data_IF_294208873709
#
_entry.id   IF_294208873709
#
_cell.length_a   1.000
_cell.length_b   1.000
_cell.length_c   1.000
_cell.angle_alpha   90.00
_cell.angle_beta   90.00
_cell.angle_gamma   90.00
#
_symmetry.space_group_name_H-M   'P 1'
#
loop_
_entity.id
_entity.type
_entity.pdbx_description
1 polymer ?
#
# COMPACT_ATOMS: atom_id res chain seq x y z
N UNK A 1 21.38 22.09 11.52
CA UNK A 1 19.68 21.24 11.50
C UNK A 1 19.69 20.76 10.73
N UNK A 2 19.35 18.69 11.14
CA UNK A 2 19.24 18.00 10.40
C UNK A 2 18.20 18.18 9.00
N UNK A 3 18.43 17.93 8.07
CA UNK A 3 17.33 18.20 6.66
C UNK A 3 16.59 16.94 6.17
N UNK A 4 15.13 16.91 6.55
CA UNK A 4 14.31 15.68 6.16
C UNK A 4 13.95 15.91 5.00
N UNK A 5 13.73 14.81 4.08
CA UNK A 5 13.15 15.01 2.82
C UNK A 5 12.18 13.75 2.43
N UNK A 6 10.92 13.76 2.41
CA UNK A 6 10.60 13.00 1.69
C UNK A 6 9.95 12.75 0.18
N UNK A 7 10.04 11.55 -0.05
CA UNK A 7 9.46 11.33 -1.47
C UNK A 7 8.33 10.25 -1.48
N UNK A 8 7.46 10.28 -2.46
CA UNK A 8 6.48 9.37 -2.80
C UNK A 8 6.98 8.50 -3.97
N UNK A 9 7.14 7.78 -4.34
CA UNK A 9 7.00 7.03 -5.29
C UNK A 9 6.46 6.79 -6.37
N UNK A 10 5.29 6.63 -6.78
CA UNK A 10 4.10 6.37 -8.02
C UNK A 10 4.01 7.80 -8.82
N UNK A 11 4.42 7.85 -9.36
CA UNK A 11 5.01 9.28 -10.74
C UNK A 11 5.78 10.52 -9.95
N UNK A 12 7.07 9.91 -9.17
CA UNK A 12 8.13 10.69 -8.32
C UNK A 12 8.96 10.25 -8.58
N UNK A 13 9.12 9.10 -7.76
CA UNK A 13 10.65 8.14 -7.52
C UNK A 13 10.90 7.22 -9.00
N UNK A 14 9.45 6.43 -9.59
CA UNK A 14 9.62 5.60 -10.20
C UNK A 14 7.82 5.51 -11.10
N UNK A 15 7.45 4.93 -11.37
CA UNK A 15 6.55 4.50 -12.27
C UNK A 15 6.50 2.77 -12.27
N UNK A 16 5.49 2.50 -11.80
CA UNK A 16 4.98 0.57 -12.24
C UNK A 16 6.11 -0.10 -11.35
N UNK A 17 6.66 0.16 -10.01
CA UNK A 17 7.47 -0.43 -9.93
C UNK A 17 8.69 -0.36 -10.07
N UNK A 18 9.42 0.43 -11.46
CA UNK A 18 10.64 0.61 -11.59
C UNK A 18 11.23 2.49 -11.28
N UNK A 19 12.64 2.06 -10.89
CA UNK A 19 13.05 3.26 -10.12
C UNK A 19 13.85 3.93 -11.25
N UNK A 20 13.86 4.79 -11.53
CA UNK A 20 14.58 5.22 -12.83
C UNK A 20 16.41 5.21 -12.26
N UNK A 21 17.45 5.55 -13.06
CA UNK A 21 19.17 5.34 -12.52
C UNK A 21 19.27 6.42 -12.43
N UNK A 22 18.19 7.71 -12.49
CA UNK A 22 18.92 9.02 -11.91
C UNK A 22 18.46 9.31 -10.70
N UNK A 23 17.07 8.69 -10.11
CA UNK A 23 16.60 8.95 -8.93
C UNK A 23 17.27 8.17 -7.91
N UNK A 24 17.85 6.75 -8.22
CA UNK A 24 18.72 5.89 -7.10
C UNK A 24 19.56 6.58 -6.88
N UNK A 25 20.63 7.61 -8.23
CA UNK A 25 21.84 8.20 -8.19
C UNK A 25 21.19 8.99 -6.97
N UNK A 26 20.43 10.13 -7.38
CA UNK A 26 20.03 11.44 -6.28
C UNK A 26 20.00 10.82 -4.76
N UNK A 27 19.23 9.98 -4.55
CA UNK A 27 18.85 9.22 -3.37
C UNK A 27 20.11 8.80 -2.72
N UNK A 28 21.19 8.11 -3.40
CA UNK A 28 22.76 7.82 -2.90
C UNK A 28 23.24 8.90 -2.39
N UNK A 29 23.59 9.74 -3.18
CA UNK A 29 23.97 11.01 -3.27
C UNK A 29 23.28 11.83 -1.77
N UNK A 30 22.51 11.92 -2.23
CA UNK A 30 21.62 12.61 -0.79
C UNK A 30 21.69 11.80 0.85
N UNK A 31 21.71 9.84 0.95
CA UNK A 31 22.30 9.47 1.48
C UNK A 31 23.89 10.00 2.61
N UNK A 32 24.81 10.07 1.29
CA UNK A 32 26.32 10.39 1.32
C UNK A 32 26.29 11.74 1.58
N UNK A 33 25.54 12.98 1.60
CA UNK A 33 25.68 13.88 2.46
C UNK A 33 24.73 13.96 3.60
N UNK A 34 24.33 13.04 3.92
CA UNK A 34 24.16 13.19 5.91
C UNK A 34 22.66 13.90 5.58
N UNK A 35 21.55 13.98 4.66
CA UNK A 35 20.62 14.13 4.40
C UNK A 35 19.37 12.55 4.73
N UNK A 36 18.56 12.94 6.00
CA UNK A 36 17.14 12.31 6.13
C UNK A 36 16.34 11.72 5.34
N UNK A 37 16.34 11.24 4.42
CA UNK A 37 15.20 10.61 3.39
C UNK A 37 14.34 9.86 3.84
N UNK A 38 12.91 10.08 3.32
CA UNK A 38 11.74 8.62 3.74
C UNK A 38 10.81 9.00 2.51
N UNK A 39 10.84 7.78 2.38
CA UNK A 39 9.15 6.98 1.74
C UNK A 39 8.30 7.62 1.96
N UNK A 40 7.12 7.96 1.04
CA UNK A 40 5.90 8.42 1.52
C UNK A 40 5.24 7.59 0.65
N UNK A 41 4.13 6.48 0.81
CA UNK A 41 3.22 5.75 0.05
C UNK A 41 2.47 5.11 0.05
N UNK A 42 1.52 4.81 -0.21
CA UNK A 42 0.20 4.14 0.60
C UNK A 42 0.82 1.90 0.13
N UNK A 43 2.02 2.05 -0.57
CA UNK A 43 2.37 0.47 -0.94
C UNK A 43 2.71 0.09 0.57
N UNK A 44 2.57 -1.62 0.32
CA UNK A 44 3.00 -2.56 1.37
C UNK A 44 4.57 -2.41 2.18
N UNK A 45 4.59 -2.20 3.36
CA UNK A 45 6.58 -2.25 3.73
C UNK A 45 7.30 -2.92 2.78
N UNK A 46 6.89 -4.01 3.00
CA UNK A 46 7.78 -4.90 2.44
C UNK A 46 8.27 -4.39 0.73
N UNK A 47 6.74 -4.36 0.36
CA UNK A 47 7.63 -3.80 -1.06
C UNK A 47 8.60 -2.23 -1.09
N UNK A 48 8.02 -1.66 -0.26
CA UNK A 48 9.15 0.30 -0.26
C UNK A 48 10.05 -0.58 0.09
N UNK A 49 10.39 -1.53 0.79
CA UNK A 49 11.59 -1.85 1.94
C UNK A 49 12.85 -2.54 0.46
N UNK A 50 11.87 -3.19 -0.10
CA UNK A 50 12.63 -4.51 -1.19
C UNK A 50 13.65 -3.28 -1.92
N UNK A 51 12.87 -2.42 -2.64
CA UNK A 51 13.38 -0.82 -3.29
C UNK A 51 13.87 0.02 -2.76
N UNK A 52 14.27 0.33 -1.63
CA UNK A 52 14.58 1.76 -1.11
C UNK A 52 15.19 1.23 0.50
N UNK A 53 14.97 0.15 0.99
CA UNK A 53 15.45 -0.02 2.57
C UNK A 53 16.82 0.14 2.70
N UNK A 54 17.61 -0.03 1.96
CA UNK A 54 19.23 0.33 1.98
C UNK A 54 19.49 1.57 1.85
N UNK A 55 18.99 3.01 0.89
CA UNK A 55 18.81 4.29 0.64
C UNK A 55 18.44 5.22 1.33
N UNK A 56 17.27 4.52 1.99
CA UNK A 56 16.80 5.40 2.75
C UNK A 56 16.79 5.63 4.13
N UNK A 57 16.35 6.59 4.93
CA UNK A 57 16.11 6.52 6.30
C UNK A 57 14.96 6.03 6.95
N UNK A 58 13.54 5.89 6.19
CA UNK A 58 12.65 5.52 7.15
C UNK A 58 11.45 5.34 5.70
N UNK A 59 10.88 4.61 5.85
CA UNK A 59 9.62 4.44 4.88
C UNK A 59 8.39 4.91 5.56
N UNK A 60 7.68 5.40 5.59
CA UNK A 60 5.86 5.68 6.27
C UNK A 60 5.42 5.21 5.02
N UNK A 61 4.36 4.09 5.08
CA UNK A 61 3.68 3.21 4.17
C UNK A 61 2.02 2.75 4.50
N UNK A 62 1.64 2.15 3.93
CA UNK A 62 0.03 2.18 4.34
C UNK A 62 -0.79 3.27 4.55
N UNK A 63 -0.49 4.13 3.89
CA UNK A 63 -1.06 5.58 4.09
C UNK A 63 -0.62 6.38 5.59
N UNK A 64 0.58 5.84 6.06
CA UNK A 64 1.02 6.37 7.49
C UNK A 64 0.69 5.69 8.44
N UNK A 65 0.16 4.37 8.16
CA UNK A 65 -0.33 3.09 9.25
C UNK A 65 0.71 2.22 9.68
N UNK A 66 1.81 2.70 8.69
CA UNK A 66 3.08 1.70 9.32
C UNK A 66 4.30 2.57 8.73
N UNK A 67 5.50 2.46 9.98
CA UNK A 67 6.49 3.12 9.58
C UNK A 67 7.42 2.89 10.27
N UNK A 68 8.67 2.72 9.35
CA UNK A 68 10.28 2.33 9.76
C UNK A 68 11.43 3.46 9.72
N UNK A 69 11.85 3.17 10.71
CA UNK A 69 12.86 4.36 10.92
C UNK A 69 14.33 3.72 11.40
N UNK A 70 15.68 3.49 10.23
CA UNK A 70 16.77 2.75 10.70
C UNK A 70 16.24 1.51 10.33
N UNK A 71 15.45 0.72 9.75
CA UNK A 71 15.32 -0.73 9.67
C UNK A 71 14.39 -1.05 10.57
N UNK A 72 13.97 -0.58 11.95
CA UNK A 72 12.96 -0.58 12.80
C UNK A 72 11.49 0.06 13.29
N UNK A 73 10.98 -1.00 13.36
CA UNK A 73 9.58 -0.56 13.28
C UNK A 73 9.21 0.51 14.43
N UNK A 74 9.00 1.62 14.04
CA UNK A 74 8.77 2.91 14.95
C UNK A 74 7.23 2.80 15.51
N UNK A 75 6.28 2.79 14.57
CA UNK A 75 4.75 3.12 14.23
C UNK A 75 4.23 2.17 13.83
N UNK A 76 3.32 1.35 14.09
CA UNK A 76 1.92 0.60 13.71
C UNK A 76 0.57 1.08 13.84
N UNK A 77 -0.28 0.74 13.05
CA UNK A 77 -1.72 0.68 13.42
C UNK A 77 -2.82 -0.34 12.39
N UNK A 78 -2.58 -1.43 12.96
CA UNK A 78 -3.27 -2.28 12.69
C UNK A 78 -4.89 -2.12 12.75
N UNK A 79 -5.30 -2.63 11.53
CA UNK A 79 -7.21 -2.77 11.93
C UNK A 79 -7.51 -3.58 12.81
N UNK A 80 -8.29 -2.99 13.60
CA UNK A 80 -9.19 -4.06 14.84
C UNK A 80 -10.05 -4.94 14.08
N UNK A 81 -9.73 -6.06 14.97
CA UNK A 81 -10.95 -7.07 14.34
C UNK A 81 -12.31 -6.87 14.20
N UNK A 82 -12.75 -5.66 14.63
CA UNK A 82 -14.05 -5.28 14.19
C UNK A 82 -13.86 -3.72 13.04
N UNK A 83 -13.08 -3.79 12.97
CA UNK A 83 -12.91 -2.94 11.39
C UNK A 83 -12.27 -3.95 10.67
N UNK A 84 -11.87 -5.43 10.38
CA UNK A 84 -11.56 -6.14 9.30
C UNK A 84 -13.04 -6.87 9.52
N UNK A 85 -13.81 -7.46 10.36
CA UNK A 85 -14.71 -8.11 10.44
C UNK A 85 -16.12 -7.33 9.56
N UNK A 86 -15.97 -5.91 9.65
CA UNK A 86 -16.91 -4.85 9.19
C UNK A 86 -16.78 -5.01 8.02
N UNK A 87 -15.31 -4.68 7.02
CA UNK A 87 -14.51 -4.71 6.05
C UNK A 87 -14.96 -5.85 4.69
N UNK A 88 -15.03 -6.73 5.71
CA UNK A 88 -15.23 -8.11 4.90
C UNK A 88 -16.56 -8.30 4.87
N UNK A 89 -17.18 -7.42 5.65
CA UNK A 89 -19.25 -8.09 5.34
C UNK A 89 -19.10 -6.81 4.19
N UNK A 90 -18.70 -5.78 4.09
CA UNK A 90 -18.68 -5.30 3.22
C UNK A 90 -18.63 -5.87 1.79
N UNK A 91 -17.19 -6.17 1.97
CA UNK A 91 -16.75 -6.59 0.33
C UNK A 91 -17.92 -7.66 0.37
N UNK A 92 -18.12 -8.68 0.86
CA UNK A 92 -18.82 -9.88 0.90
C UNK A 92 -20.22 -9.42 -0.12
N UNK A 93 -21.28 -8.02 0.66
CA UNK A 93 -22.05 -7.73 0.27
C UNK A 93 -22.18 -7.38 -1.49
N UNK A 94 -20.94 -6.10 -1.60
CA UNK A 94 -20.93 -5.74 -3.23
C UNK A 94 -19.89 -7.02 -3.95
N UNK A 95 -20.19 -8.53 -3.81
CA UNK A 95 -19.08 -9.26 -4.35
C UNK A 95 -17.50 -8.62 -4.89
N UNK A 96 -17.16 -7.80 -3.88
CA UNK A 96 -15.71 -7.41 -4.09
C UNK A 96 -14.56 -8.31 -4.21
N UNK A 97 -13.34 -8.21 -4.76
CA UNK A 97 -12.12 -8.36 -4.55
C UNK A 97 -11.23 -7.46 -3.35
N UNK A 98 -10.52 -7.68 -2.82
CA UNK A 98 -9.58 -6.96 -1.54
C UNK A 98 -8.51 -7.41 -2.23
N UNK A 99 -7.10 -6.94 -1.55
CA UNK A 99 -6.03 -7.64 -0.93
C UNK A 99 -5.33 -7.05 0.28
N UNK A 100 -5.61 -7.11 1.35
CA UNK A 100 -5.26 -6.59 2.39
C UNK A 100 -3.81 -6.95 2.71
N UNK A 101 -3.02 -5.38 3.24
CA UNK A 101 -1.82 -6.02 3.35
C UNK A 101 -1.44 -5.80 4.97
N UNK A 102 -0.21 -6.54 5.12
CA UNK A 102 0.67 -6.50 6.47
C UNK A 102 1.73 -6.26 6.19
N UNK A 103 2.62 -6.14 7.06
CA UNK A 103 4.22 -5.60 6.88
C UNK A 103 4.83 -6.39 6.15
N UNK A 104 4.69 -7.90 5.86
CA UNK A 104 5.69 -8.69 5.63
C UNK A 104 4.67 -9.89 4.17
N UNK A 105 3.81 -9.96 4.01
CA UNK A 105 2.71 -10.30 3.37
C UNK A 105 1.24 -9.50 3.11
N UNK A 106 0.23 -10.02 2.15
CA UNK A 106 -0.61 -9.90 1.66
C UNK A 106 -1.48 -11.03 1.29
N UNK A 107 -2.91 -10.86 2.00
CA UNK A 107 -3.93 -11.95 2.13
C UNK A 107 -4.88 -11.14 0.82
N UNK A 108 -5.06 -12.19 -0.12
CA UNK A 108 -5.98 -12.12 -1.45
C UNK A 108 -7.34 -12.63 -0.78
N UNK A 109 -8.29 -12.01 -1.26
CA UNK A 109 -9.96 -12.31 -0.71
C UNK A 109 -10.72 -11.96 -1.77
N UNK A 110 -11.34 -12.93 -2.42
CA UNK A 110 -12.15 -13.02 -3.43
C UNK A 110 -11.95 -12.41 -4.93
N UNK A 111 -10.17 -12.72 -5.31
CA UNK A 111 -9.63 -11.99 -6.57
C UNK A 111 -9.79 -13.09 -7.40
N UNK A 112 -10.02 -13.09 -8.63
CA UNK A 112 -9.84 -13.57 -10.24
C UNK A 112 -8.59 -13.85 -10.23
N UNK A 113 -8.52 -14.89 -11.05
CA UNK A 113 -6.97 -15.54 -11.61
C UNK A 113 -5.86 -14.32 -12.58
N UNK A 114 -6.90 -13.65 -13.04
CA UNK A 114 -5.97 -12.38 -13.52
C UNK A 114 -5.46 -11.52 -12.83
N UNK A 115 -6.52 -11.09 -11.11
CA UNK A 115 -5.62 -10.48 -10.86
C UNK A 115 -4.74 -11.00 -9.56
N UNK A 116 -4.88 -11.77 -8.91
CA UNK A 116 -3.82 -12.81 -8.10
C UNK A 116 -2.41 -13.12 -9.29
N UNK A 117 -2.64 -13.52 -10.81
CA UNK A 117 -1.32 -13.31 -11.31
C UNK A 117 -0.60 -12.23 -11.47
N UNK A 118 -1.19 -11.13 -11.91
CA UNK A 118 -0.95 -9.71 -11.59
C UNK A 118 -0.05 -9.76 -9.92
N UNK A 119 -0.90 -9.38 -8.91
CA UNK A 119 -0.41 -9.32 -7.65
C UNK A 119 0.90 -10.35 -7.57
N UNK A 120 0.94 -11.70 -8.00
CA UNK A 120 2.39 -12.68 -7.72
C UNK A 120 2.74 -12.07 -8.80
N UNK A 121 3.10 -11.15 -10.14
CA UNK A 121 4.34 -10.58 -10.10
C UNK A 121 4.92 -9.64 -9.55
N UNK A 122 4.07 -8.72 -9.09
CA UNK A 122 4.23 -7.40 -8.36
C UNK A 122 5.15 -7.53 -7.16
N UNK A 123 4.20 -8.66 -5.91
CA UNK A 123 4.55 -8.84 -4.57
C UNK A 123 5.34 -9.82 -4.31
N UNK A 124 5.54 -11.22 -5.77
CA UNK A 124 6.11 -12.47 -5.29
C UNK A 124 4.98 -13.49 -4.71
N UNK A 125 4.90 -14.29 -5.39
CA UNK A 125 3.80 -15.53 -4.47
C UNK A 125 3.76 -16.11 -3.40
N UNK A 126 5.60 -15.82 -2.38
CA UNK A 126 6.25 -16.35 -1.29
C UNK A 126 5.20 -15.00 -0.34
N UNK A 127 4.50 -14.06 -0.76
CA UNK A 127 4.21 -12.79 -0.23
C UNK A 127 2.63 -12.76 0.16
N UNK A 128 2.03 -13.52 -0.97
CA UNK A 128 0.56 -13.61 -0.91
C UNK A 128 -0.16 -14.59 0.25
N UNK A 129 -1.21 -14.49 1.15
CA UNK A 129 -1.82 -15.73 1.62
C UNK A 129 -3.15 -15.07 1.79
N UNK A 130 -3.99 -16.81 2.21
CA UNK A 130 -5.30 -16.67 1.72
C UNK A 130 -5.93 -16.95 3.24
N UNK A 131 -4.88 -16.62 4.18
CA UNK A 131 -5.36 -16.48 5.51
C UNK A 131 -5.50 -15.15 6.25
N UNK A 132 -6.79 -14.92 7.07
CA UNK A 132 -7.46 -13.54 7.88
C UNK A 132 -6.78 -13.58 9.17
N UNK A 133 -5.84 -14.07 9.49
CA UNK A 133 -5.23 -14.67 10.67
C UNK A 133 -3.21 -13.30 10.16
N UNK A 134 -3.65 -12.36 11.26
CA UNK A 134 -2.63 -11.44 11.58
C UNK A 134 -2.96 -10.15 11.39
N UNK A 135 -1.79 -8.71 11.36
CA UNK A 135 -2.57 -7.51 11.27
C UNK A 135 -2.28 -7.11 9.77
N UNK A 136 -3.23 -6.06 9.47
CA UNK A 136 -3.64 -6.04 8.42
C UNK A 136 -4.03 -4.20 8.57
N UNK A 137 -2.73 -3.51 8.08
CA UNK A 137 -2.75 -1.95 7.68
C UNK A 137 -3.72 -1.45 6.77
N UNK A 138 -4.04 -1.51 5.59
CA UNK A 138 -4.37 -1.28 4.36
C UNK A 138 -5.17 -2.41 3.82
N UNK A 139 -5.62 -1.78 2.62
CA UNK A 139 -6.25 -3.15 1.52
C UNK A 139 -6.74 -1.55 0.29
N UNK A 140 -6.25 -2.49 -0.78
CA UNK A 140 -6.79 -2.76 -2.16
C UNK A 140 -8.28 -2.90 -2.59
N UNK A 141 -9.02 -2.37 -2.95
CA UNK A 141 -9.91 -3.16 -3.54
C UNK A 141 -9.88 -3.07 -5.40
N UNK A 142 -10.62 -3.91 -5.84
CA UNK A 142 -10.52 -5.04 -7.23
C UNK A 142 -12.10 -4.97 -7.88
N UNK A 143 -12.53 -3.82 -9.08
CA UNK A 143 -13.33 -3.58 -9.83
C UNK A 143 -13.45 -4.45 -11.10
N UNK A 144 -14.60 -4.94 -11.30
CA UNK A 144 -14.43 -5.49 -13.14
C UNK A 144 -15.15 -4.70 -14.15
N UNK A 145 -16.10 -3.81 -13.63
CA UNK A 145 -16.38 -2.78 -14.07
C UNK A 145 -17.00 -1.77 -13.73
N UNK A 146 -17.56 -0.82 -14.63
CA UNK A 146 -17.90 0.90 -14.01
C UNK A 146 -19.11 0.32 -13.17
N UNK A 147 -20.35 -0.32 -13.16
CA UNK A 147 -21.21 -1.01 -12.32
C UNK A 147 -20.92 -1.12 -11.20
N UNK A 148 -19.76 -1.95 -11.14
CA UNK A 148 -19.18 -2.52 -9.79
C UNK A 148 -18.48 -2.40 -9.04
N UNK A 149 -17.71 -1.04 -10.21
CA UNK A 149 -16.89 0.25 -9.35
C UNK A 149 -17.79 1.46 -8.38
N UNK A 150 -19.09 1.52 -9.25
CA UNK A 150 -20.10 2.50 -8.31
C UNK A 150 -20.49 1.55 -7.11
N UNK A 151 -20.74 0.32 -6.87
CA UNK A 151 -21.16 -0.34 -6.12
C UNK A 151 -20.25 -0.09 -4.99
N UNK A 152 -18.74 -0.68 -5.08
CA UNK A 152 -17.74 -0.48 -4.69
C UNK A 152 -17.99 0.93 -3.60
N UNK A 153 -17.99 2.38 -4.16
CA UNK A 153 -18.08 3.27 -3.94
C UNK A 153 -19.04 3.82 -3.33
N UNK A 154 -20.25 3.61 -3.38
CA UNK A 154 -21.74 3.28 -2.79
C UNK A 154 -21.23 2.66 -1.50
N UNK A 155 -21.10 1.40 -1.42
CA UNK A 155 -21.02 0.74 -0.18
C UNK A 155 -19.74 1.31 0.80
N UNK A 156 -18.60 1.90 0.53
CA UNK A 156 -17.16 2.38 1.00
C UNK A 156 -17.05 4.48 1.62
N UNK A 157 -17.86 5.01 0.59
CA UNK A 157 -18.01 6.39 0.65
C UNK A 157 -17.98 7.14 2.17
N UNK A 158 -18.62 6.23 2.95
CA UNK A 158 -18.43 6.88 4.48
C UNK A 158 -17.32 6.76 5.51
N UNK A 159 -16.55 5.22 4.59
CA UNK A 159 -15.74 5.00 5.60
C UNK A 159 -14.13 5.08 5.26
N UNK A 160 -14.14 5.48 3.87
CA UNK A 160 -12.87 5.43 2.65
C UNK A 160 -12.64 6.32 1.84
N UNK A 161 -11.49 7.02 2.11
CA UNK A 161 -10.99 7.55 0.86
C UNK A 161 -10.74 6.35 -0.14
N UNK A 162 -11.40 6.55 -1.57
CA UNK A 162 -11.05 5.80 -2.64
C UNK A 162 -10.28 6.60 -3.54
N UNK A 163 -9.05 6.21 -4.27
CA UNK A 163 -8.67 6.84 -5.02
C UNK A 163 -8.44 5.25 -6.50
N UNK A 164 -9.07 5.59 -7.17
CA UNK A 164 -8.94 5.13 -8.26
C UNK A 164 -7.79 4.81 -9.46
N UNK A 165 -7.36 3.90 -9.86
CA UNK A 165 -6.11 3.71 -10.61
C UNK A 165 -6.46 4.08 -12.14
N UNK A 166 -6.98 4.38 -12.79
CA UNK A 166 -7.55 5.38 -13.60
C UNK A 166 -7.81 4.40 -14.87
N UNK A 167 -8.97 3.45 -14.14
CA UNK A 167 -9.92 2.63 -14.52
C UNK A 167 -9.59 1.10 -14.81
N UNK A 168 -8.09 0.90 -14.34
CA UNK A 168 -7.57 -0.20 -14.34
C UNK A 168 -8.23 -1.44 -13.75
N UNK A 169 -9.30 -1.17 -13.08
CA UNK A 169 -9.94 -2.48 -11.92
C UNK A 169 -9.39 -2.51 -10.60
N UNK A 170 -8.69 -1.51 -10.31
CA UNK A 170 -8.86 -1.62 -9.07
C UNK A 170 -8.55 -0.29 -8.27
N UNK A 171 -8.18 0.10 -6.60
CA UNK A 171 -8.34 1.36 -6.06
C UNK A 171 -7.92 0.73 -4.61
N UNK A 172 -6.36 1.96 -4.53
CA UNK A 172 -6.08 2.27 -3.59
C UNK A 172 -7.24 3.11 -2.04
N UNK A 173 -7.11 2.47 -1.03
CA UNK A 173 -8.29 2.46 -0.02
C UNK A 173 -7.36 3.14 1.43
N UNK A 174 -7.33 4.45 1.51
CA UNK A 174 -7.43 4.70 2.80
C UNK A 174 -8.61 5.52 3.69
N UNK A 175 -8.41 4.94 4.94
CA UNK A 175 -9.48 5.51 6.09
C UNK A 175 -9.35 7.07 6.41
N UNK A 176 -10.49 7.48 6.85
CA UNK A 176 -10.57 8.93 6.63
C UNK A 176 -9.21 9.76 7.79
N UNK A 177 -8.71 8.75 8.77
CA UNK A 177 -8.30 8.99 10.08
C UNK A 177 -6.96 9.25 9.15
N UNK A 178 -6.45 8.39 8.37
CA UNK A 178 -5.36 7.85 7.86
C UNK A 178 -5.05 8.53 6.27
N UNK A 179 -4.92 9.66 5.96
CA UNK A 179 -4.68 9.77 4.40
C UNK A 179 -3.22 10.76 4.32
N UNK A 180 -2.51 10.74 3.12
CA UNK A 180 -1.15 10.95 3.12
C UNK A 180 -0.75 13.01 3.07
N UNK A 181 -2.13 13.32 3.57
CA UNK A 181 -2.30 14.73 3.52
C UNK A 181 -2.61 15.73 2.42
#
# INVERSE_FOLDING_TARGET
MDKILFFDIDGTLGKHGVITESNLKVLHLLKEKGYKTFICTGRAPFYASRLFGDLVSGIISCNGRYILYEGKKLYSRAFTKKQLDYYVHKLDQGKLGAMFVSDDQALKYHLDKKQEVNLEKEYGIERLVDSLEGEFYTFDMFYQNQEHYQTMVELFKEDLIINDHGGMGSCDCSTIEFDKG
#
